data_IF_274295812380
#
_entry.id   IF_274295812380
#
_cell.length_a   1.000
_cell.length_b   1.000
_cell.length_c   1.000
_cell.angle_alpha   90.00
_cell.angle_beta   90.00
_cell.angle_gamma   90.00
#
_symmetry.space_group_name_H-M   'P 1'
#
loop_
_entity.id
_entity.type
_entity.pdbx_description
1 polymer ?
#
# COMPACT_ATOMS: atom_id res chain seq x y z
N UNK A 1 -35.99 68.95 -33.01
CA UNK A 1 -34.55 68.30 -32.17
C UNK A 1 -35.94 67.24 -31.45
N UNK A 2 -35.86 66.03 -31.86
CA UNK A 2 -36.05 64.53 -30.92
C UNK A 2 -35.63 63.27 -31.41
N UNK A 3 -34.56 63.13 -30.94
CA UNK A 3 -33.36 62.05 -31.11
C UNK A 3 -34.33 60.51 -31.43
N UNK A 4 -34.69 59.71 -32.29
CA UNK A 4 -34.68 58.37 -32.76
C UNK A 4 -33.41 57.66 -31.90
N UNK A 5 -33.92 56.47 -30.70
CA UNK A 5 -32.88 55.66 -30.10
C UNK A 5 -33.27 54.05 -30.63
N UNK A 6 -31.63 53.92 -31.55
CA UNK A 6 -31.87 52.39 -32.18
C UNK A 6 -31.06 51.97 -30.73
N UNK A 7 -31.81 50.76 -30.34
CA UNK A 7 -31.57 49.31 -29.61
C UNK A 7 -30.89 48.62 -30.20
N UNK A 8 -29.57 48.09 -29.90
CA UNK A 8 -28.64 47.28 -30.50
C UNK A 8 -28.75 46.38 -29.43
N UNK A 9 -29.34 45.03 -30.15
CA UNK A 9 -29.63 43.58 -29.70
C UNK A 9 -28.06 42.99 -29.83
N UNK A 10 -27.73 42.77 -28.69
CA UNK A 10 -26.16 41.80 -28.77
C UNK A 10 -26.55 40.04 -28.62
N UNK A 11 -26.53 39.45 -30.02
CA UNK A 11 -26.61 38.27 -29.40
C UNK A 11 -25.82 37.45 -28.60
N UNK A 12 -25.96 36.80 -27.41
CA UNK A 12 -24.97 36.29 -26.51
C UNK A 12 -25.28 34.85 -27.21
N UNK A 13 -23.42 34.46 -27.77
CA UNK A 13 -23.53 33.03 -28.13
C UNK A 13 -22.66 32.41 -27.23
N UNK A 14 -24.23 31.69 -26.82
CA UNK A 14 -23.72 30.47 -25.66
C UNK A 14 -22.69 29.14 -26.41
N UNK A 15 -21.43 29.36 -25.64
CA UNK A 15 -20.62 28.44 -25.91
C UNK A 15 -21.13 27.14 -25.04
N UNK A 16 -21.82 26.03 -25.59
CA UNK A 16 -21.73 25.09 -24.85
C UNK A 16 -20.29 24.27 -24.32
N UNK A 17 -20.34 24.57 -23.14
CA UNK A 17 -19.02 23.58 -22.49
C UNK A 17 -19.53 21.98 -22.27
N UNK A 18 -18.62 21.19 -23.30
CA UNK A 18 -18.48 20.05 -23.25
C UNK A 18 -18.75 20.04 -21.66
N UNK A 19 -20.33 18.96 -21.17
CA UNK A 19 -20.31 18.35 -20.15
C UNK A 19 -19.04 17.71 -19.91
N UNK A 20 -18.97 17.73 -18.31
CA UNK A 20 -18.16 16.79 -17.81
C UNK A 20 -18.05 15.31 -17.79
N UNK A 21 -17.79 14.95 -19.09
CA UNK A 21 -17.80 13.13 -18.44
C UNK A 21 -17.58 12.82 -17.25
N UNK A 22 -18.18 12.42 -16.56
CA UNK A 22 -17.75 11.86 -14.82
C UNK A 22 -16.46 10.69 -15.86
N UNK A 23 -15.85 10.62 -15.23
CA UNK A 23 -14.78 9.45 -15.46
C UNK A 23 -15.54 7.91 -15.18
N UNK A 24 -16.63 7.56 -15.54
CA UNK A 24 -17.08 6.35 -14.69
C UNK A 24 -15.80 5.23 -14.20
N UNK A 25 -15.90 5.12 -13.25
CA UNK A 25 -14.80 4.02 -12.65
C UNK A 25 -13.47 4.81 -12.22
N UNK A 26 -13.19 6.13 -12.31
CA UNK A 26 -12.06 6.86 -11.74
C UNK A 26 -12.66 7.90 -10.31
N UNK A 27 -12.05 7.77 -9.48
CA UNK A 27 -13.16 8.20 -7.59
C UNK A 27 -11.49 8.95 -7.23
N UNK A 28 -11.15 10.44 -7.33
CA UNK A 28 -10.73 10.77 -6.74
C UNK A 28 -11.56 11.02 -5.26
N UNK A 29 -10.65 10.78 -4.09
CA UNK A 29 -10.37 11.34 -2.42
C UNK A 29 -11.18 12.59 -2.53
N UNK A 30 -10.76 13.55 -3.45
CA UNK A 30 -10.91 14.88 -3.03
C UNK A 30 -9.98 15.66 -1.68
N UNK A 31 -8.99 15.09 -1.16
CA UNK A 31 -8.14 15.12 -0.31
C UNK A 31 -6.82 16.08 -0.56
N UNK A 32 -6.98 17.15 -0.59
CA UNK A 32 -5.43 17.58 -1.25
C UNK A 32 -4.23 17.49 0.10
N UNK A 33 -3.24 16.97 -0.42
CA UNK A 33 -2.26 16.70 0.78
C UNK A 33 -2.18 14.84 0.56
N UNK A 34 -3.66 13.91 0.22
CA UNK A 34 -3.23 12.99 0.64
C UNK A 34 -2.47 11.62 -0.22
N UNK A 35 -1.91 11.04 0.51
CA UNK A 35 -1.63 9.26 -0.40
C UNK A 35 -1.87 8.27 0.01
N UNK A 36 -2.98 7.60 -0.30
CA UNK A 36 -3.49 6.53 0.18
C UNK A 36 -2.24 5.23 0.05
N UNK A 37 -2.47 4.73 1.12
CA UNK A 37 -1.48 3.21 1.19
C UNK A 37 -1.52 2.06 1.22
N UNK A 38 -3.27 1.78 1.35
CA UNK A 38 -3.90 0.70 1.76
C UNK A 38 -5.34 0.17 0.88
N UNK A 39 -5.11 -0.01 0.90
CA UNK A 39 -7.21 -0.78 0.45
C UNK A 39 -7.38 -2.03 1.07
N UNK A 40 -8.78 -2.32 2.04
CA UNK A 40 -9.24 -3.19 2.40
C UNK A 40 -9.59 -4.69 1.04
N UNK A 41 -10.21 -5.85 1.65
CA UNK A 41 -9.93 -6.85 0.80
C UNK A 41 -11.26 -6.42 -0.37
N UNK A 42 -12.37 -5.83 0.09
CA UNK A 42 -13.35 -5.53 -0.67
C UNK A 42 -13.07 -4.25 -1.68
N UNK A 43 -12.20 -3.83 -1.18
CA UNK A 43 -11.54 -2.21 -1.57
C UNK A 43 -12.30 -1.38 -1.45
N UNK A 44 -13.48 -1.27 -0.52
CA UNK A 44 -14.43 0.15 -0.24
C UNK A 44 -13.85 0.71 0.97
N UNK A 45 -12.73 0.44 1.66
CA UNK A 45 -11.99 1.18 2.78
C UNK A 45 -10.82 1.01 2.33
N UNK A 46 -9.99 2.67 2.82
CA UNK A 46 -8.75 2.85 2.59
C UNK A 46 -7.95 3.55 3.64
N UNK A 47 -6.68 3.75 3.97
CA UNK A 47 -6.35 4.51 4.42
C UNK A 47 -4.60 5.00 4.36
N UNK A 48 -4.10 5.97 4.69
CA UNK A 48 -3.19 6.94 4.02
C UNK A 48 -2.62 8.08 4.83
N UNK A 49 -1.56 8.31 4.46
CA UNK A 49 -1.01 9.50 5.19
C UNK A 49 -1.41 11.40 4.60
N UNK A 50 -1.42 11.89 5.12
CA UNK A 50 -1.12 13.43 4.93
C UNK A 50 -0.13 14.13 4.73
N UNK A 51 0.65 14.81 3.76
CA UNK A 51 1.57 15.52 3.61
C UNK A 51 1.07 17.23 3.43
N UNK A 52 1.43 17.77 4.77
CA UNK A 52 1.22 19.13 5.09
C UNK A 52 0.29 19.89 5.60
N UNK A 53 -0.45 18.98 6.68
CA UNK A 53 -1.84 18.91 7.23
C UNK A 53 -1.26 18.49 9.08
N UNK A 54 -2.13 19.21 9.49
CA UNK A 54 -1.88 19.09 11.29
C UNK A 54 -2.00 17.77 11.71
N UNK A 55 -2.88 17.02 10.68
CA UNK A 55 -2.94 15.50 11.26
C UNK A 55 -2.41 14.78 10.14
N UNK A 56 -1.28 13.36 10.40
CA UNK A 56 -0.37 12.69 9.64
C UNK A 56 -1.30 11.67 8.99
N UNK A 57 -2.84 11.08 8.72
CA UNK A 57 -2.94 10.59 8.32
C UNK A 57 -4.74 10.27 8.47
N UNK A 58 -5.57 9.48 7.30
CA UNK A 58 -6.78 9.54 7.32
C UNK A 58 -7.08 7.95 7.12
N UNK A 59 -8.59 7.74 7.09
CA UNK A 59 -9.07 6.52 6.69
C UNK A 59 -10.07 6.88 5.62
N UNK A 60 -10.53 5.95 5.04
CA UNK A 60 -11.49 6.81 3.54
C UNK A 60 -12.29 5.21 3.71
N UNK A 61 -13.70 5.39 3.56
CA UNK A 61 -14.73 4.40 3.15
C UNK A 61 -15.35 5.36 1.63
N UNK A 62 -15.82 4.60 1.50
CA UNK A 62 -17.13 5.24 0.07
C UNK A 62 -18.07 5.35 1.13
N UNK A 63 -18.68 4.65 1.70
CA UNK A 63 -20.13 5.35 2.67
C UNK A 63 -19.76 6.43 3.15
N UNK A 64 -18.43 6.72 4.03
CA UNK A 64 -18.06 8.25 5.08
C UNK A 64 -17.23 9.10 4.17
N UNK A 65 -17.09 8.76 3.14
CA UNK A 65 -15.86 9.80 2.06
C UNK A 65 -14.48 9.68 3.29
N UNK A 66 -13.65 10.41 3.09
CA UNK A 66 -12.26 10.62 4.05
C UNK A 66 -12.43 11.70 5.48
N UNK A 67 -11.93 10.54 6.27
CA UNK A 67 -12.21 10.77 7.97
C UNK A 67 -10.42 11.49 8.53
N UNK A 68 -9.75 12.22 9.10
CA UNK A 68 -8.58 12.22 9.21
C UNK A 68 -8.58 11.64 11.25
N UNK A 69 -7.54 11.17 11.04
CA UNK A 69 -6.84 10.33 12.31
C UNK A 69 -6.37 11.53 13.15
N UNK A 70 -7.06 11.59 14.14
CA UNK A 70 -6.44 12.73 14.98
C UNK A 70 -5.19 12.31 15.62
N UNK A 71 -4.08 13.11 16.03
CA UNK A 71 -2.80 12.61 16.63
C UNK A 71 -1.81 11.59 15.68
N UNK A 72 -2.08 10.67 14.69
CA UNK A 72 -1.40 10.29 13.74
C UNK A 72 -0.46 11.51 12.95
N UNK A 73 0.83 10.64 13.53
CA UNK A 73 2.00 10.86 12.85
C UNK A 73 1.82 10.84 11.33
N UNK A 74 2.04 8.94 11.55
CA UNK A 74 1.60 8.93 10.20
C UNK A 74 1.11 7.62 9.98
N UNK A 75 0.50 6.97 8.69
CA UNK A 75 -0.42 6.17 8.68
C UNK A 75 0.34 5.14 7.88
N UNK A 76 -0.11 4.20 8.10
CA UNK A 76 1.27 2.83 7.16
C UNK A 76 0.41 1.48 6.67
N UNK A 77 -0.89 1.21 7.22
CA UNK A 77 -1.51 0.01 6.92
C UNK A 77 -2.86 0.15 7.67
N UNK A 78 -3.58 -1.01 6.73
CA UNK A 78 -5.21 -1.29 6.73
C UNK A 78 -5.32 -2.66 6.83
N UNK A 79 -6.41 -3.41 8.04
CA UNK A 79 -6.30 -4.58 7.89
C UNK A 79 -7.66 -4.92 6.82
N UNK A 80 -7.38 -6.24 6.67
CA UNK A 80 -8.10 -6.52 5.27
C UNK A 80 -9.88 -6.28 5.35
N UNK A 81 -10.12 -6.56 6.70
CA UNK A 81 -11.91 -5.90 6.51
C UNK A 81 -12.24 -4.05 6.54
N UNK A 82 -10.85 -3.58 6.60
CA UNK A 82 -11.07 -2.13 6.83
C UNK A 82 -11.28 -1.61 8.12
N UNK A 83 -11.10 -2.14 9.38
CA UNK A 83 -11.60 -1.54 10.28
C UNK A 83 -10.52 -1.60 11.44
N UNK A 84 -9.36 -1.73 10.92
CA UNK A 84 -8.26 -1.25 11.87
C UNK A 84 -7.01 -0.40 11.20
N UNK A 85 -6.63 0.36 11.07
CA UNK A 85 -5.64 1.39 10.48
C UNK A 85 -3.86 1.27 11.83
N UNK A 86 -2.89 1.05 11.29
CA UNK A 86 -1.73 1.19 11.71
C UNK A 86 -0.98 2.35 11.11
N UNK A 87 0.15 2.56 11.77
CA UNK A 87 0.80 3.66 12.21
C UNK A 87 1.77 4.43 13.10
N UNK A 88 2.14 5.38 13.45
CA UNK A 88 2.43 5.83 14.66
C UNK A 88 1.51 7.15 14.99
N UNK A 89 2.07 7.64 16.43
CA UNK A 89 1.39 8.54 16.86
C UNK A 89 2.67 9.22 18.19
N UNK A 90 2.75 10.17 18.59
CA UNK A 90 3.13 10.52 20.15
C UNK A 90 2.41 10.29 21.12
N UNK A 91 3.66 9.67 22.13
CA UNK A 91 2.95 9.18 23.27
C UNK A 91 3.64 10.45 24.22
N UNK A 92 2.79 10.71 25.82
CA UNK A 92 2.91 11.62 26.80
C UNK A 92 4.06 12.32 26.45
N UNK A 93 5.43 11.72 26.31
CA UNK A 93 6.78 12.38 26.40
C UNK A 93 7.13 12.69 25.02
N UNK A 94 6.36 12.80 23.98
CA UNK A 94 6.52 12.89 22.98
C UNK A 94 7.27 12.65 21.86
N UNK A 95 7.59 10.93 22.08
CA UNK A 95 8.20 10.02 21.10
C UNK A 95 7.30 9.37 20.47
N UNK A 96 7.97 9.15 19.42
CA UNK A 96 7.11 8.42 18.35
C UNK A 96 6.81 6.89 18.75
N UNK A 97 5.92 6.54 18.89
CA UNK A 97 5.49 5.30 18.84
C UNK A 97 4.45 4.66 18.31
N UNK A 98 4.91 3.40 17.94
CA UNK A 98 3.02 2.46 16.90
C UNK A 98 2.17 2.26 17.66
N UNK A 99 0.56 2.42 17.00
CA UNK A 99 -0.15 2.78 17.12
C UNK A 99 -1.13 2.10 16.32
N UNK A 100 -1.98 1.67 16.39
CA UNK A 100 -3.16 1.57 15.31
C UNK A 100 -4.71 2.18 16.26
N UNK A 101 -5.68 2.30 14.98
CA UNK A 101 -6.48 3.22 15.63
C UNK A 101 -7.86 2.16 15.06
N UNK A 102 -8.85 2.06 15.64
CA UNK A 102 -9.81 1.56 15.56
C UNK A 102 -11.18 1.13 14.65
N UNK A 103 -11.94 0.45 14.62
CA UNK A 103 -13.10 0.73 13.64
C UNK A 103 -14.14 2.46 14.14
N UNK A 104 -13.81 2.78 15.78
CA UNK A 104 -14.48 3.73 15.95
C UNK A 104 -13.30 5.66 15.64
N UNK A 105 -12.04 4.75 15.56
CA UNK A 105 -10.92 6.15 15.36
C UNK A 105 -10.49 6.25 17.00
N UNK A 106 -10.47 5.06 17.78
CA UNK A 106 -10.08 5.63 18.86
C UNK A 106 -8.52 5.09 18.71
N UNK A 107 -7.85 5.78 19.13
CA UNK A 107 -5.69 5.64 18.79
C UNK A 107 -5.80 4.52 20.49
N UNK A 108 -4.77 3.30 20.25
CA UNK A 108 -4.23 2.39 20.70
C UNK A 108 -2.29 2.87 20.84
N UNK A 109 -2.04 3.22 21.27
CA UNK A 109 -0.42 3.37 21.42
C UNK A 109 -0.25 1.94 22.38
N UNK A 110 1.41 1.58 21.52
CA UNK A 110 1.63 0.18 21.54
C UNK A 110 3.22 0.23 22.48
N UNK A 111 3.23 1.63 22.37
CA UNK A 111 5.07 1.93 23.27
C UNK A 111 6.11 1.12 22.23
N UNK A 112 7.08 0.80 23.14
CA UNK A 112 8.29 0.19 22.30
C UNK A 112 8.34 -1.32 22.93
N UNK A 113 9.75 -1.67 22.51
CA UNK A 113 10.05 -3.06 23.14
C UNK A 113 10.64 -3.26 24.66
N UNK A 114 10.57 -3.94 25.66
CA UNK A 114 10.64 -3.87 27.05
C UNK A 114 12.32 -3.20 27.01
N UNK A 115 12.00 -2.45 27.78
CA UNK A 115 13.65 -1.37 28.36
C UNK A 115 13.81 -1.09 27.67
N UNK A 116 12.95 -0.03 26.55
CA UNK A 116 13.00 0.78 25.30
C UNK A 116 12.44 2.31 26.36
N UNK A 117 12.40 2.53 27.39
CA UNK A 117 11.06 3.34 28.65
C UNK A 117 11.53 4.79 28.34
N UNK A 118 13.25 4.72 28.60
CA UNK A 118 14.23 5.74 28.24
C UNK A 118 14.41 6.76 27.18
N UNK A 119 14.25 5.83 26.00
CA UNK A 119 14.71 6.94 24.87
C UNK A 119 13.96 7.69 23.94
N UNK A 120 14.56 9.26 23.56
CA UNK A 120 13.76 9.94 23.21
C UNK A 120 13.38 10.07 21.22
N UNK A 121 12.70 10.59 20.89
CA UNK A 121 12.78 10.29 19.71
C UNK A 121 11.49 9.04 18.94
N UNK A 122 12.05 8.16 17.78
CA UNK A 122 11.26 7.24 17.31
C UNK A 122 11.67 5.62 18.29
N UNK A 123 10.51 5.43 18.51
CA UNK A 123 10.94 4.38 19.45
C UNK A 123 10.60 3.17 18.84
N UNK A 124 9.00 3.23 18.42
CA UNK A 124 8.95 2.31 17.34
C UNK A 124 7.47 2.84 15.97
N UNK A 125 7.60 2.39 15.32
CA UNK A 125 6.25 2.47 14.13
C UNK A 125 5.68 1.04 13.52
N UNK A 126 4.71 1.26 13.87
CA UNK A 126 3.55 -0.17 13.32
C UNK A 126 3.57 -0.06 11.51
N UNK A 127 3.87 -1.00 10.42
CA UNK A 127 3.93 -1.43 9.45
C UNK A 127 2.77 -2.16 8.54
N UNK A 128 2.32 -3.32 9.19
CA UNK A 128 1.23 -3.97 8.89
C UNK A 128 0.53 -4.62 10.10
N UNK A 129 -1.27 -4.80 9.68
CA UNK A 129 -2.14 -5.13 10.72
C UNK A 129 -2.96 -6.23 10.27
N UNK A 130 -3.53 -7.33 10.76
CA UNK A 130 -4.06 -7.82 10.87
C UNK A 130 -5.84 -8.01 11.57
N UNK A 131 -6.78 -8.58 10.94
CA UNK A 131 -8.28 -8.48 11.41
C UNK A 131 -8.33 -8.77 12.89
N UNK A 132 -7.56 -9.90 13.52
CA UNK A 132 -7.66 -9.80 14.68
C UNK A 132 -6.40 -9.12 15.19
N UNK A 133 -6.34 -8.01 15.90
CA UNK A 133 -4.78 -7.09 15.60
C UNK A 133 -3.52 -7.95 16.01
N UNK A 134 -3.22 -7.49 15.54
CA UNK A 134 -1.48 -8.41 15.60
C UNK A 134 -0.88 -7.57 14.72
N UNK A 135 -0.11 -6.47 15.58
CA UNK A 135 0.50 -5.21 14.75
C UNK A 135 2.18 -5.57 14.31
N UNK A 136 2.75 -5.43 13.28
CA UNK A 136 3.95 -5.82 12.92
C UNK A 136 4.78 -4.23 12.79
N UNK A 137 5.96 -4.12 12.99
CA UNK A 137 6.84 -3.30 12.27
C UNK A 137 8.31 -2.90 12.63
N UNK A 138 9.27 -1.87 13.28
CA UNK A 138 10.26 -1.33 13.56
C UNK A 138 10.03 -1.08 15.41
N UNK A 139 11.36 -1.41 15.65
CA UNK A 139 11.20 -0.54 16.84
C UNK A 139 12.92 -0.61 17.35
N UNK A 140 13.13 0.31 18.12
CA UNK A 140 14.45 0.59 18.43
C UNK A 140 15.20 0.29 19.76
N UNK A 141 15.79 -0.92 19.90
CA UNK A 141 15.98 -1.67 21.58
C UNK A 141 17.40 -0.33 22.24
N UNK A 142 17.89 -1.16 23.50
CA UNK A 142 18.62 0.52 24.41
C UNK A 142 19.70 0.77 23.20
N UNK A 143 20.26 -0.16 22.34
CA UNK A 143 21.26 -0.08 21.68
C UNK A 143 21.08 0.65 20.29
N UNK A 144 19.76 1.34 19.93
CA UNK A 144 19.54 2.07 19.03
C UNK A 144 19.15 0.96 17.98
N UNK A 145 19.00 0.02 17.96
CA UNK A 145 19.09 -1.38 16.35
C UNK A 145 17.54 -1.35 16.14
N UNK A 146 17.40 -0.63 15.08
CA UNK A 146 16.07 -1.62 14.70
C UNK A 146 15.98 -2.79 14.65
N UNK A 147 14.85 -3.16 15.29
CA UNK A 147 14.32 -4.91 14.94
C UNK A 147 13.14 -4.85 14.67
N UNK A 148 12.51 -6.11 13.78
CA UNK A 148 11.13 -6.31 13.56
C UNK A 148 10.38 -7.01 14.97
N UNK A 149 9.15 -5.97 14.85
CA UNK A 149 8.41 -6.52 16.17
C UNK A 149 7.48 -6.92 15.78
N UNK A 150 6.64 -7.88 16.26
CA UNK A 150 5.27 -8.18 16.61
C UNK A 150 4.97 -7.79 18.01
N UNK A 151 3.32 -7.32 18.01
CA UNK A 151 2.55 -7.01 18.97
C UNK A 151 1.26 -7.79 18.50
N UNK A 152 0.80 -8.05 20.05
CA UNK A 152 -0.72 -8.87 20.48
C UNK A 152 -1.04 -8.52 21.68
N UNK A 153 -2.53 -8.29 21.77
CA UNK A 153 -3.04 -7.73 23.20
C UNK A 153 -2.44 -8.85 24.14
N UNK A 154 -2.08 -10.03 23.79
CA UNK A 154 -1.85 -11.13 25.08
C UNK A 154 -0.26 -10.54 25.40
N UNK A 155 0.89 -10.44 24.73
CA UNK A 155 1.86 -10.38 24.68
C UNK A 155 2.37 -9.19 24.98
N UNK A 156 1.87 -8.33 24.80
CA UNK A 156 2.51 -7.10 24.06
C UNK A 156 3.64 -7.18 22.97
N UNK A 157 4.02 -5.66 22.89
CA UNK A 157 5.32 -5.67 22.00
C UNK A 157 6.72 -7.12 22.22
N UNK A 158 6.95 -7.73 21.25
CA UNK A 158 8.13 -8.06 21.40
C UNK A 158 8.77 -8.29 20.09
N UNK A 159 10.05 -8.57 20.23
CA UNK A 159 11.17 -8.62 18.97
C UNK A 159 10.62 -9.98 17.93
N UNK A 160 10.81 -10.25 16.74
CA UNK A 160 10.70 -11.18 15.78
C UNK A 160 12.04 -11.79 15.49
N UNK A 161 11.69 -13.26 15.68
CA UNK A 161 13.40 -13.95 15.82
C UNK A 161 14.32 -13.45 14.93
N UNK A 162 15.71 -13.06 15.05
CA UNK A 162 16.18 -12.92 13.71
C UNK A 162 17.78 -13.93 13.93
N UNK A 163 18.17 -14.32 12.65
CA UNK A 163 19.74 -14.58 12.55
C UNK A 163 20.71 -14.46 13.13
N UNK A 164 21.29 -15.17 13.86
CA UNK A 164 22.49 -15.05 14.20
C UNK A 164 23.49 -13.72 13.73
N UNK A 165 24.11 -12.41 13.99
CA UNK A 165 24.61 -12.16 13.09
C UNK A 165 24.28 -10.72 12.53
N UNK A 166 23.04 -10.57 12.51
CA UNK A 166 22.03 -9.51 12.06
C UNK A 166 21.66 -8.22 12.42
N UNK A 167 22.53 -7.39 11.87
CA UNK A 167 22.71 -5.93 12.11
C UNK A 167 21.39 -4.70 12.36
N UNK A 168 20.43 -5.42 12.06
CA UNK A 168 19.23 -4.78 11.85
C UNK A 168 17.69 -5.62 11.19
N UNK A 169 16.61 -5.35 11.31
CA UNK A 169 15.05 -5.95 10.92
C UNK A 169 14.24 -5.13 10.95
N UNK A 170 13.47 -5.48 9.81
CA UNK A 170 11.85 -4.83 9.56
C UNK A 170 10.78 -5.58 9.32
N UNK A 171 9.99 -5.91 10.30
CA UNK A 171 8.84 -6.33 9.12
C UNK A 171 7.62 -5.08 8.55
N UNK A 172 8.06 -5.42 7.60
CA UNK A 172 7.08 -4.51 6.56
C UNK A 172 5.58 -4.91 6.06
N UNK A 173 5.22 -5.44 6.77
CA UNK A 173 3.78 -6.55 6.36
C UNK A 173 3.32 -7.94 6.78
N UNK A 174 1.87 -8.14 7.13
CA UNK A 174 1.60 -9.03 7.77
C UNK A 174 0.03 -9.56 6.79
N UNK A 175 0.01 -10.89 6.81
CA UNK A 175 -0.95 -11.48 6.02
C UNK A 175 -2.32 -11.29 6.83
N UNK A 176 -3.39 -10.87 6.19
CA UNK A 176 -4.85 -11.16 6.87
C UNK A 176 -4.95 -11.84 7.84
N UNK A 177 -4.94 -13.16 7.71
CA UNK A 177 -5.00 -14.35 8.72
C UNK A 177 -4.00 -14.13 10.20
N UNK A 178 -2.84 -13.36 9.74
CA UNK A 178 -1.82 -12.70 10.75
C UNK A 178 -0.53 -14.04 11.01
N UNK A 179 -0.72 -15.40 10.07
CA UNK A 179 -0.07 -16.16 10.39
C UNK A 179 1.50 -15.65 9.62
N UNK A 180 1.63 -14.92 8.66
CA UNK A 180 2.87 -14.79 7.59
C UNK A 180 2.99 -13.32 7.76
N UNK A 181 4.29 -13.04 8.27
CA UNK A 181 5.02 -12.04 7.86
C UNK A 181 6.38 -11.61 7.11
N UNK A 182 6.58 -10.95 5.91
CA UNK A 182 6.80 -10.19 5.65
C UNK A 182 8.36 -8.85 5.78
N UNK A 183 9.66 -8.53 5.24
CA UNK A 183 10.46 -7.72 5.71
C UNK A 183 11.47 -7.92 5.18
N UNK A 184 12.77 -7.72 5.82
CA UNK A 184 13.93 -7.79 5.37
C UNK A 184 14.68 -7.58 6.68
N UNK A 185 15.42 -7.91 6.85
CA UNK A 185 16.92 -8.20 7.80
C UNK A 185 18.29 -7.69 7.05
N UNK A 186 19.32 -7.21 7.58
CA UNK A 186 20.54 -6.66 7.32
C UNK A 186 21.31 -7.73 8.20
N UNK A 187 22.68 -7.76 7.32
CA UNK A 187 23.83 -8.06 7.95
C UNK A 187 25.17 -7.14 8.37
N UNK A 188 25.45 -7.39 9.03
CA UNK A 188 26.54 -6.60 9.67
C UNK A 188 27.90 -5.75 8.69
N UNK A 189 27.90 -6.41 7.32
CA UNK A 189 28.21 -5.37 6.24
C UNK A 189 27.40 -4.42 5.56
N UNK A 190 26.02 -4.37 5.87
CA UNK A 190 24.98 -3.29 5.56
C UNK A 190 23.92 -4.13 4.40
N UNK A 191 23.99 -5.54 4.00
CA UNK A 191 23.19 -5.92 2.85
C UNK A 191 21.83 -6.23 3.41
N UNK A 192 20.95 -6.16 2.84
CA UNK A 192 19.68 -5.66 3.09
C UNK A 192 18.98 -7.51 2.14
N UNK A 193 18.51 -8.51 2.82
CA UNK A 193 17.97 -9.34 2.67
C UNK A 193 16.65 -9.34 2.74
N UNK A 194 15.53 -10.22 1.89
CA UNK A 194 14.41 -10.33 2.05
C UNK A 194 14.09 -11.53 3.18
N UNK A 195 13.25 -11.38 4.24
CA UNK A 195 12.89 -12.43 5.05
C UNK A 195 11.06 -12.93 5.66
N UNK A 196 10.93 -13.86 5.60
CA UNK A 196 9.81 -14.25 5.74
C UNK A 196 9.37 -15.14 6.93
N UNK A 197 8.80 -14.63 8.10
CA UNK A 197 8.33 -14.85 9.65
C UNK A 197 7.53 -15.67 9.51
N UNK A 198 7.38 -17.23 9.97
CA UNK A 198 6.47 -17.55 9.58
C UNK A 198 6.40 -19.01 10.98
N UNK A 199 5.27 -19.23 11.76
CA UNK A 199 5.31 -20.48 13.16
C UNK A 199 6.06 -19.97 13.81
N UNK A 200 7.29 -18.82 13.83
CA UNK A 200 7.96 -18.35 14.87
C UNK A 200 9.54 -18.71 14.68
N UNK A 201 9.49 -19.01 12.96
CA UNK A 201 10.85 -19.18 11.88
C UNK A 201 11.10 -17.77 11.16
N UNK A 202 12.44 -17.55 10.75
CA UNK A 202 12.72 -16.73 10.17
C UNK A 202 13.07 -17.35 8.99
N UNK A 203 12.62 -17.50 7.93
CA UNK A 203 12.89 -18.06 6.67
C UNK A 203 13.25 -17.24 5.12
N UNK A 204 14.40 -16.76 4.90
CA UNK A 204 14.69 -16.21 3.61
C UNK A 204 14.56 -16.87 2.57
N UNK A 205 13.88 -15.96 1.33
CA UNK A 205 13.81 -16.55 -0.21
C UNK A 205 14.69 -17.31 -0.34
N UNK A 206 14.72 -18.36 -0.81
CA UNK A 206 15.69 -19.17 -1.79
C UNK A 206 16.64 -18.75 -2.64
N UNK A 207 17.45 -18.92 -2.45
CA UNK A 207 18.84 -17.89 -3.10
C UNK A 207 18.95 -19.05 -4.56
N UNK A 208 19.00 -18.01 -5.98
CA UNK A 208 18.95 -18.83 -6.94
C UNK A 208 20.10 -19.08 -6.80
N UNK A 209 20.62 -20.36 -7.86
CA UNK A 209 22.07 -21.25 -7.95
C UNK A 209 23.22 -20.12 -8.12
N UNK A 210 22.87 -19.09 -9.21
CA UNK A 210 23.62 -17.83 -9.34
C UNK A 210 24.04 -17.44 -7.81
N UNK A 211 23.89 -17.05 -7.40
CA UNK A 211 24.69 -16.81 -6.07
C UNK A 211 24.34 -15.18 -5.91
N UNK A 212 23.09 -14.86 -6.53
CA UNK A 212 22.89 -13.11 -6.55
C UNK A 212 22.11 -12.78 -5.06
N UNK A 213 22.10 -11.51 -4.70
CA UNK A 213 21.10 -11.44 -3.41
C UNK A 213 19.89 -10.77 -3.89
N UNK A 214 18.78 -11.49 -2.69
CA UNK A 214 17.49 -11.49 -3.46
C UNK A 214 16.46 -10.09 -2.98
N UNK A 215 17.20 -9.36 -2.57
CA UNK A 215 16.89 -8.02 -2.09
C UNK A 215 15.88 -7.99 -0.93
N UNK A 216 14.69 -7.15 -1.15
CA UNK A 216 14.17 -6.76 -0.29
C UNK A 216 12.69 -7.63 -1.02
N UNK A 217 11.92 -8.16 0.30
CA UNK A 217 10.41 -7.87 -0.16
C UNK A 217 9.61 -6.73 0.09
N UNK A 218 9.17 -6.51 -0.80
CA UNK A 218 8.66 -5.06 -1.04
C UNK A 218 6.96 -4.86 -0.61
N UNK A 219 5.72 -6.28 -0.78
CA UNK A 219 4.94 -6.67 -0.96
C UNK A 219 4.03 -8.20 -0.73
N UNK A 220 2.83 -8.28 -1.33
CA UNK A 220 2.62 -9.47 -2.00
C UNK A 220 0.91 -9.55 -1.82
N UNK A 221 0.67 -10.63 -2.13
CA UNK A 221 -1.11 -10.46 -1.78
C UNK A 221 -1.44 -10.87 -0.26
N UNK A 222 -2.85 -10.53 -0.07
CA UNK A 222 -3.34 -10.78 1.28
C UNK A 222 -2.86 -11.94 1.85
N UNK A 223 -2.59 -13.15 1.66
CA UNK A 223 -2.89 -13.98 2.49
C UNK A 223 -0.94 -14.31 2.11
N UNK A 224 -0.05 -13.38 1.66
CA UNK A 224 1.40 -13.69 1.29
C UNK A 224 1.44 -15.25 0.92
N UNK A 225 0.64 -16.14 0.18
CA UNK A 225 1.33 -16.70 -0.83
C UNK A 225 1.80 -16.77 -2.18
N UNK A 226 1.31 -15.13 -2.68
CA UNK A 226 2.84 -14.36 -3.39
C UNK A 226 3.00 -13.39 -2.97
N UNK A 227 4.54 -13.30 -2.72
CA UNK A 227 5.56 -12.44 -2.10
C UNK A 227 6.08 -11.21 -3.49
N UNK A 228 6.34 -10.25 -3.11
CA UNK A 228 6.94 -9.07 -4.35
C UNK A 228 8.15 -8.25 -4.21
N UNK A 229 9.10 -8.24 -4.57
CA UNK A 229 10.56 -7.95 -3.95
C UNK A 229 11.44 -7.94 -5.05
N UNK A 230 12.66 -7.16 -5.00
CA UNK A 230 13.69 -7.01 -6.26
C UNK A 230 14.74 -6.95 -5.50
N UNK A 231 15.50 -7.63 -6.68
CA UNK A 231 16.80 -8.66 -6.48
C UNK A 231 17.94 -7.40 -6.36
N UNK A 232 18.63 -7.67 -5.46
CA UNK A 232 19.63 -7.12 -5.16
C UNK A 232 20.70 -6.71 -6.26
N UNK A 233 20.74 -5.24 -7.28
CA UNK A 233 21.49 -4.97 -7.79
C UNK A 233 22.63 -5.57 -8.71
N UNK A 234 22.02 -5.92 -9.46
CA UNK A 234 22.58 -6.68 -10.70
C UNK A 234 23.11 -5.86 -11.76
N UNK A 235 22.22 -4.95 -11.84
CA UNK A 235 22.27 -4.02 -13.13
C UNK A 235 22.38 -2.53 -12.65
N UNK A 236 23.72 -2.07 -11.95
CA UNK A 236 24.22 -0.80 -12.00
C UNK A 236 23.18 0.11 -10.56
N UNK A 237 22.66 -1.05 -9.61
CA UNK A 237 22.23 -0.41 -8.45
C UNK A 237 20.57 -0.75 -8.83
N UNK A 238 19.73 -1.31 -9.88
CA UNK A 238 18.96 -1.06 -10.69
C UNK A 238 18.54 -2.90 -10.08
N UNK A 239 17.71 -3.40 -8.85
CA UNK A 239 17.20 -4.57 -9.40
C UNK A 239 15.60 -4.65 -10.17
N UNK A 240 16.04 -5.95 -10.77
CA UNK A 240 14.66 -6.58 -11.04
C UNK A 240 13.67 -6.94 -10.28
N UNK A 241 11.95 -6.75 -10.50
CA UNK A 241 11.16 -7.21 -9.49
C UNK A 241 10.92 -8.65 -10.10
N UNK A 242 10.39 -9.45 -9.13
CA UNK A 242 10.28 -10.39 -8.53
C UNK A 242 8.87 -10.82 -8.05
N UNK A 243 8.68 -12.14 -8.50
CA UNK A 243 7.45 -13.05 -7.65
C UNK A 243 7.61 -13.75 -6.81
N UNK A 244 7.68 -14.09 -5.70
CA UNK A 244 7.88 -15.09 -5.01
C UNK A 244 6.91 -15.94 -4.14
N UNK A 245 6.80 -17.19 -4.20
CA UNK A 245 6.20 -18.29 -4.04
C UNK A 245 7.14 -19.23 -2.68
N UNK A 246 6.40 -19.00 -1.88
CA UNK A 246 7.17 -19.62 -0.06
C UNK A 246 7.20 -21.66 -0.42
N UNK A 247 8.72 -22.15 -0.75
CA UNK A 247 8.78 -23.30 -1.52
C UNK A 247 9.36 -23.34 -2.31
N UNK A 248 9.80 -22.46 -3.35
CA UNK A 248 10.16 -22.17 -4.48
C UNK A 248 11.24 -20.85 -4.92
N UNK A 249 12.49 -20.68 -5.38
CA UNK A 249 12.96 -19.71 -6.13
C UNK A 249 12.16 -18.72 -6.33
N UNK A 250 12.54 -17.25 -6.07
CA UNK A 250 12.11 -16.18 -6.67
C UNK A 250 12.26 -16.12 -7.95
N UNK A 251 11.16 -15.77 -8.72
CA UNK A 251 10.82 -15.54 -10.10
C UNK A 251 10.77 -13.97 -10.89
N UNK A 252 11.89 -13.98 -11.40
CA UNK A 252 12.04 -12.36 -12.07
C UNK A 252 10.91 -12.27 -13.12
N UNK A 253 10.70 -11.12 -12.81
CA UNK A 253 9.45 -10.22 -13.84
C UNK A 253 10.48 -9.67 -15.12
N UNK A 254 10.77 -9.97 -16.27
CA UNK A 254 11.41 -9.12 -17.38
C UNK A 254 10.71 -7.66 -17.02
N UNK A 255 11.62 -6.54 -16.97
CA UNK A 255 11.29 -4.87 -17.24
C UNK A 255 10.85 -4.86 -18.27
N UNK A 256 9.77 -3.80 -18.12
CA UNK A 256 9.59 -3.45 -19.18
C UNK A 256 10.50 -2.34 -19.84
N UNK A 257 10.92 -1.85 -20.98
CA UNK A 257 12.37 -1.22 -21.30
C UNK A 257 11.70 0.11 -21.56
N UNK A 258 10.76 0.77 -21.84
CA UNK A 258 9.87 1.44 -22.12
C UNK A 258 9.56 2.47 -21.07
N UNK A 259 10.10 2.00 -19.53
CA UNK A 259 9.37 2.38 -18.37
C UNK A 259 10.36 3.07 -17.27
N UNK A 260 10.06 3.96 -16.80
CA UNK A 260 11.52 4.61 -15.75
C UNK A 260 11.93 3.24 -14.93
N UNK A 261 12.95 4.07 -14.24
CA UNK A 261 13.97 2.25 -12.95
C UNK A 261 14.00 3.39 -12.27
N UNK A 262 13.75 2.94 -11.16
CA UNK A 262 13.42 1.55 -10.89
C UNK A 262 11.63 1.29 -11.01
N UNK A 263 11.59 -0.40 -11.54
CA UNK A 263 10.42 -0.79 -11.63
C UNK A 263 9.99 -1.85 -10.23
N UNK A 264 9.03 -1.52 -9.49
CA UNK A 264 8.52 -1.69 -7.80
C UNK A 264 7.30 -2.42 -8.09
N UNK A 265 6.91 -3.67 -7.37
CA UNK A 265 5.51 -4.11 -7.07
C UNK A 265 5.59 -3.98 -5.54
N UNK A 266 4.20 -3.90 -5.23
CA UNK A 266 3.86 -3.56 -3.66
C UNK A 266 2.83 -4.51 -3.41
N UNK A 267 1.86 -4.61 -4.04
CA UNK A 267 0.93 -5.36 -3.88
C UNK A 267 -0.03 -6.14 -4.77
N UNK A 268 -0.87 -6.78 -4.80
CA UNK A 268 -1.38 -7.84 -5.35
C UNK A 268 -3.16 -8.43 -5.22
N UNK A 269 -3.42 -9.05 -6.49
CA UNK A 269 -4.93 -9.31 -6.17
C UNK A 269 -4.51 -10.84 -5.52
N UNK A 270 -5.38 -11.46 -5.12
CA UNK A 270 -5.75 -12.69 -4.08
C UNK A 270 -5.07 -13.75 -5.11
N UNK A 271 -5.59 -13.57 -6.70
CA UNK A 271 -5.00 -14.74 -7.83
C UNK A 271 -3.72 -14.61 -7.65
N UNK A 272 -2.96 -13.28 -7.29
CA UNK A 272 -1.22 -12.78 -8.11
C UNK A 272 -1.17 -12.57 -9.51
N UNK A 273 -2.49 -12.60 -10.21
CA UNK A 273 -2.94 -12.34 -11.69
C UNK A 273 -2.06 -10.71 -11.89
N UNK A 274 -2.90 -9.92 -11.36
CA UNK A 274 -2.81 -8.43 -10.94
C UNK A 274 -2.34 -8.01 -10.16
N UNK A 275 -1.30 -7.20 -10.29
CA UNK A 275 0.20 -6.52 -9.45
C UNK A 275 0.12 -5.57 -9.53
N UNK A 276 0.72 -4.19 -8.62
CA UNK A 276 0.80 -3.32 -8.94
C UNK A 276 1.66 -2.01 -7.96
N UNK A 277 2.04 -1.33 -8.53
CA UNK A 277 3.74 -0.46 -8.10
C UNK A 277 3.85 0.99 -8.32
N UNK A 278 4.60 1.03 -8.81
CA UNK A 278 5.70 2.10 -9.46
C UNK A 278 6.80 2.29 -10.21
N UNK A 279 7.08 2.93 -11.16
CA UNK A 279 7.95 2.84 -11.85
C UNK A 279 8.89 4.49 -11.78
N UNK A 280 9.95 4.83 -11.65
CA UNK A 280 10.61 6.27 -11.56
C UNK A 280 10.66 6.82 -10.31
N UNK A 281 11.46 7.44 -10.33
CA UNK A 281 11.75 8.14 -8.82
C UNK A 281 11.61 10.04 -8.97
N UNK A 282 11.20 10.86 -8.12
CA UNK A 282 10.59 12.03 -7.98
C UNK A 282 9.50 12.50 -9.18
N UNK A 283 10.45 12.92 -10.39
CA UNK A 283 9.05 13.88 -10.76
C UNK A 283 8.73 12.99 -11.92
N UNK A 284 9.60 11.72 -12.26
CA UNK A 284 9.50 10.43 -13.52
C UNK A 284 8.84 9.37 -12.63
N UNK A 285 8.22 9.56 -11.90
CA UNK A 285 7.85 8.66 -10.80
C UNK A 285 6.02 8.35 -11.77
N UNK A 286 5.84 7.22 -11.95
CA UNK A 286 4.34 6.91 -12.50
C UNK A 286 4.39 5.71 -11.53
N UNK A 287 2.43 5.44 -11.79
CA UNK A 287 1.80 4.02 -11.20
C UNK A 287 2.14 3.03 -12.04
N UNK A 288 2.15 1.77 -12.11
CA UNK A 288 2.12 1.37 -12.67
C UNK A 288 1.18 -0.25 -12.41
N UNK A 289 1.19 -0.90 -13.35
CA UNK A 289 0.27 -2.56 -12.88
C UNK A 289 1.39 -3.68 -14.14
N UNK A 290 1.10 -4.72 -13.20
CA UNK A 290 2.30 -5.88 -14.36
C UNK A 290 0.88 -6.94 -14.04
N UNK A 291 0.05 -7.33 -15.11
CA UNK A 291 -0.80 -8.60 -15.14
C UNK A 291 0.12 -9.66 -16.03
N UNK A 292 -0.27 -11.04 -15.74
CA UNK A 292 0.41 -12.10 -16.25
C UNK A 292 -0.10 -12.40 -17.16
N UNK A 293 -1.07 -11.28 -18.17
CA UNK A 293 -1.23 -11.43 -19.66
C UNK A 293 -0.53 -10.51 -20.32
N UNK A 294 -0.47 -9.57 -19.83
CA UNK A 294 0.59 -8.00 -20.54
C UNK A 294 1.85 -7.63 -20.07
N UNK A 295 2.30 -8.11 -18.72
CA UNK A 295 3.71 -7.60 -18.46
C UNK A 295 2.83 -6.41 -17.75
N UNK A 296 4.61 -5.77 -17.66
CA UNK A 296 4.55 -4.15 -16.78
C UNK A 296 3.56 -3.13 -18.01
N UNK A 297 2.28 -2.79 -17.22
CA UNK A 297 2.13 -1.40 -18.15
C UNK A 297 1.62 -0.30 -17.65
N UNK A 298 2.42 1.18 -17.67
CA UNK A 298 1.87 2.40 -17.10
C UNK A 298 -0.06 2.43 -17.00
N UNK A 299 -0.56 2.42 -15.35
CA UNK A 299 -1.30 2.20 -15.09
C UNK A 299 -2.38 3.21 -16.04
N UNK A 300 -1.97 4.23 -16.49
CA UNK A 300 -3.09 5.52 -17.18
C UNK A 300 -3.38 4.60 -18.42
N UNK A 301 -2.83 3.93 -19.24
CA UNK A 301 -2.78 2.77 -20.88
C UNK A 301 -3.36 1.96 -20.28
N UNK A 302 -3.28 0.91 -19.25
CA UNK A 302 -4.01 -0.43 -18.86
C UNK A 302 -5.76 0.49 -18.39
N UNK A 303 -5.93 1.45 -17.49
CA UNK A 303 -7.15 1.58 -17.30
C UNK A 303 -7.97 2.11 -18.82
N UNK A 304 -7.31 2.69 -19.48
CA UNK A 304 -8.15 3.03 -20.85
C UNK A 304 -8.12 1.62 -21.51
N UNK A 305 -7.79 0.72 -21.67
CA UNK A 305 -7.82 -0.37 -22.07
C UNK A 305 -9.27 -0.80 -21.50
N UNK A 306 -9.63 -0.67 -20.29
CA UNK A 306 -10.25 -1.39 -18.97
C UNK A 306 -11.51 0.05 -19.33
N UNK A 307 -11.86 0.67 -20.38
CA UNK A 307 -12.68 1.69 -20.46
C UNK A 307 -12.60 2.71 -19.52
N UNK A 308 -11.39 2.72 -18.58
CA UNK A 308 -11.96 4.19 -17.48
C UNK A 308 -10.87 4.97 -18.13
N UNK A 309 -11.36 6.11 -18.12
CA UNK A 309 -11.18 7.43 -18.72
C UNK A 309 -10.16 8.17 -16.61
N UNK A 310 -8.88 8.48 -16.92
CA UNK A 310 -7.69 9.41 -15.97
C UNK A 310 -8.25 10.68 -16.22
N UNK A 311 -8.76 11.38 -15.29
CA UNK A 311 -9.48 12.67 -15.32
C UNK A 311 -8.21 13.52 -15.90
N UNK A 312 -8.45 14.48 -16.79
CA UNK A 312 -7.54 15.80 -17.13
C UNK A 312 -6.97 16.28 -15.84
N UNK A 313 -5.57 16.49 -15.36
CA UNK A 313 -4.41 17.16 -14.58
C UNK A 313 -4.27 16.66 -14.02
N UNK A 314 -4.80 14.59 -14.21
CA UNK A 314 -3.79 14.13 -13.21
C UNK A 314 -2.85 13.41 -13.61
N UNK A 315 -1.70 13.00 -12.44
CA UNK A 315 -0.65 12.50 -12.59
C UNK A 315 -0.25 11.53 -11.86
N UNK A 316 -0.53 10.19 -12.30
CA UNK A 316 -0.55 9.10 -11.50
C UNK A 316 0.72 8.56 -11.16
N UNK A 317 1.17 8.82 -9.69
CA UNK A 317 2.79 8.01 -9.45
C UNK A 317 2.83 6.66 -8.56
N UNK A 318 1.62 6.25 -7.84
CA UNK A 318 1.71 4.91 -7.68
C UNK A 318 0.44 4.16 -6.85
N UNK A 319 0.47 3.03 -7.57
CA UNK A 319 -0.85 1.66 -6.81
C UNK A 319 -0.24 1.08 -6.07
N UNK A 320 -1.16 1.62 -4.27
CA UNK A 320 -0.49 0.86 -3.24
C UNK A 320 -1.74 -0.30 -2.70
N UNK A 321 -2.94 0.07 -3.08
CA UNK A 321 -3.72 -1.09 -3.09
C UNK A 321 -4.71 -2.04 -4.22
N UNK A 322 -4.84 -3.22 -4.48
CA UNK A 322 -5.38 -3.87 -4.71
C UNK A 322 -6.83 -4.30 -4.37
N UNK A 323 -8.07 -4.78 -4.35
CA UNK A 323 -8.62 -5.51 -4.02
C UNK A 323 -8.49 -6.83 -3.83
N UNK A 324 -9.06 -8.08 -3.14
CA UNK A 324 -8.92 -9.45 -3.98
C UNK A 324 -9.34 -10.21 -4.97
N UNK A 325 -10.13 -9.42 -5.46
CA UNK A 325 -10.90 -9.53 -6.86
C UNK A 325 -10.24 -9.27 -7.73
N UNK A 326 -9.12 -8.22 -7.74
CA UNK A 326 -8.09 -7.21 -8.71
C UNK A 326 -9.37 -6.04 -9.24
N UNK A 327 -10.46 -5.98 -8.67
CA UNK A 327 -11.52 -4.94 -9.27
C UNK A 327 -11.45 -3.54 -9.21
N UNK A 328 -10.20 -3.32 -7.86
CA UNK A 328 -10.68 -2.04 -7.33
C UNK A 328 -8.95 -1.71 -6.89
N UNK A 329 -8.49 -0.49 -7.40
CA UNK A 329 -6.85 -0.25 -7.28
C UNK A 329 -7.10 1.12 -6.27
N UNK A 330 -5.99 1.16 -5.45
CA UNK A 330 -6.26 2.57 -4.69
C UNK A 330 -4.70 3.10 -5.14
N UNK A 331 -4.99 3.70 -4.79
CA UNK A 331 -3.03 5.19 -5.03
C UNK A 331 -3.08 6.59 -4.78
N UNK A 332 -2.43 6.65 -5.26
CA UNK A 332 -2.19 8.45 -5.38
C UNK A 332 -1.40 9.14 -6.41
N UNK A 333 -1.27 10.26 -6.41
CA UNK A 333 -0.66 10.94 -7.64
C UNK A 333 -0.76 12.15 -7.56
N UNK A 334 -0.48 13.24 -8.46
CA UNK A 334 -0.65 15.19 -8.44
C UNK A 334 -1.54 15.43 -9.43
N UNK A 335 -2.58 15.99 -8.59
CA UNK A 335 -3.71 16.63 -9.85
C UNK A 335 -3.48 18.27 -9.49
N UNK A 336 -3.39 18.66 -10.60
CA UNK A 336 -2.78 19.93 -10.70
C UNK A 336 -1.77 20.44 -9.93
N UNK A 337 -0.41 19.74 -9.84
CA UNK A 337 0.49 20.02 -8.99
C UNK A 337 0.60 19.61 -7.35
N UNK A 338 -1.10 19.00 -7.18
CA UNK A 338 -0.76 18.92 -5.65
C UNK A 338 -1.14 17.38 -5.30
N UNK A 339 -0.71 16.71 -4.08
CA UNK A 339 -0.40 15.39 -3.82
C UNK A 339 -2.63 15.14 -3.88
N UNK A 340 -2.63 14.24 -4.74
CA UNK A 340 -4.18 13.65 -4.13
C UNK A 340 -4.30 11.78 -4.19
N UNK A 341 -5.03 11.48 -3.50
CA UNK A 341 -5.46 10.05 -3.73
C UNK A 341 -6.64 9.98 -4.58
N UNK A 342 -6.82 8.85 -5.08
CA UNK A 342 -7.94 7.70 -5.82
C UNK A 342 -8.40 6.36 -5.81
N UNK A 343 -9.31 6.43 -6.03
CA UNK A 343 -10.12 4.46 -6.13
C UNK A 343 -10.58 4.90 -7.57
N UNK A 344 -9.93 3.12 -8.02
CA UNK A 344 -10.49 2.81 -9.63
C UNK A 344 -11.20 1.74 -9.36
N UNK A 345 -12.66 1.69 -9.91
CA UNK A 345 -13.33 0.63 -10.27
C UNK A 345 -12.79 0.32 -11.55
N UNK A 346 -12.82 -1.10 -11.73
CA UNK A 346 -12.26 -1.89 -12.85
C UNK A 346 -13.70 -2.27 -13.54
N UNK A 347 -14.08 -2.46 -15.01
CA UNK A 347 -15.48 -3.36 -15.12
C UNK A 347 -14.98 -4.37 -15.26
N UNK A 348 -16.29 -5.52 -15.19
CA UNK A 348 -15.77 -6.08 -15.71
C UNK A 348 -16.09 -6.37 -17.00
N UNK A 349 -15.25 -7.54 -17.96
CA UNK A 349 -15.25 -7.89 -18.78
C UNK A 349 -16.81 -8.81 -19.47
N UNK A 350 -17.90 -8.51 -20.08
CA UNK A 350 -19.09 -9.01 -20.61
C UNK A 350 -18.71 -10.20 -20.61
N UNK A 351 -19.44 -11.57 -19.74
CA UNK A 351 -19.55 -12.61 -19.95
C UNK A 351 -18.42 -13.09 -18.71
N UNK A 352 -17.66 -12.62 -17.92
CA UNK A 352 -17.02 -13.60 -16.90
C UNK A 352 -18.05 -13.96 -15.68
N UNK A 353 -18.20 -15.00 -15.36
CA UNK A 353 -19.21 -15.65 -14.24
C UNK A 353 -18.55 -15.12 -12.94
N UNK A 354 -19.41 -14.24 -12.11
CA UNK A 354 -19.28 -13.73 -10.61
C UNK A 354 -18.84 -15.69 -10.09
N UNK A 355 -17.52 -15.78 -9.21
CA UNK A 355 -17.92 -17.14 -8.80
C UNK A 355 -18.81 -16.93 -7.30
N UNK A 356 -19.65 -17.55 -7.37
CA UNK A 356 -20.75 -17.40 -6.19
C UNK A 356 -19.82 -18.14 -4.98
N UNK A 357 -19.59 -17.57 -4.29
CA UNK A 357 -19.51 -18.02 -2.51
C UNK A 357 -20.21 -18.96 -2.41
N UNK A 358 -19.66 -19.86 -2.68
CA UNK A 358 -19.90 -21.67 -1.44
C UNK A 358 -20.18 -21.09 -0.28
N UNK A 359 -20.85 -20.26 -0.10
CA UNK A 359 -21.43 -20.61 2.14
C UNK A 359 -21.39 -21.59 2.24
N UNK A 360 -20.19 -22.56 3.21
CA UNK A 360 -20.50 -23.81 3.73
C UNK A 360 -21.07 -24.54 4.36
N UNK A 361 -22.59 -24.36 4.06
CA UNK A 361 -23.87 -24.88 4.78
C UNK A 361 -23.43 -25.74 6.06
N UNK A 362 -24.05 -25.13 7.52
CA UNK A 362 -23.79 -26.28 8.69
C UNK A 362 -24.34 -27.59 8.43
N UNK A 363 -23.42 -28.37 8.59
CA UNK A 363 -24.42 -30.07 9.08
C UNK A 363 -24.34 -29.71 10.33
N UNK A 364 -25.32 -29.44 11.12
CA UNK A 364 -26.39 -29.81 11.88
C UNK A 364 -27.58 -30.43 11.45
N UNK A 365 -27.65 -31.84 11.45
CA UNK A 365 -28.05 -32.89 12.31
C UNK A 365 -28.07 -34.04 12.02
N UNK A 366 -27.29 -35.21 11.96
CA UNK A 366 -28.26 -36.52 13.38
C UNK A 366 -26.90 -37.21 14.28
#
# INVERSE_FOLDING_TARGET
MTVLATRSAWLLLAACLPAAVSATGFNPLGLPGSQLLALSHDGRSGAGSLVGAESGGFRWSEETGAQLLPSAISVRALSASGRFVAGSSLDAGQREVASYWDASGQLVRLGGLPDTAGQGGLVSMALGISDEPRIVGTANNPEQRSLAFEWTTERGMRALPLPAGSAAARASGISADGQRIYGWIQSAEGIRNGMLWQRGSATPPERPDDGASLGEVLGGNRDLSVMLGVDGERDNGIGRPYRWQSGAPPQPLERATDLPSPQRLFVGSDDGRLLAGSAGTGAERLAIVWSIDSGFRPLQVWLADQGVAVPAGWTLAAVTGVSGDGRRLGGWGQYRGRFDSFVVDVPQAPGEAVPQHTTSDARRVD
#
